data_IF_252155368359
#
_entry.id   IF_252155368359
#
_cell.length_a   1.000
_cell.length_b   1.000
_cell.length_c   1.000
_cell.angle_alpha   90.00
_cell.angle_beta   90.00
_cell.angle_gamma   90.00
#
_symmetry.space_group_name_H-M   'P 1'
#
loop_
_entity.id
_entity.type
_entity.pdbx_description
1 polymer ?
#
# COMPACT_ATOMS: atom_id res chain seq x y z
N UNK A 1 -20.60 16.99 12.85
CA UNK A 1 -19.99 15.78 13.35
C UNK A 1 -20.51 14.58 12.55
N UNK A 2 -19.46 13.90 11.74
CA UNK A 2 -19.47 13.03 11.43
C UNK A 2 -17.84 12.27 11.97
N UNK A 3 -18.17 11.31 13.13
CA UNK A 3 -17.40 10.33 13.59
C UNK A 3 -16.48 10.20 13.16
N UNK A 4 -15.16 10.30 13.81
CA UNK A 4 -13.58 10.07 13.79
C UNK A 4 -13.35 8.61 13.79
N UNK A 5 -14.33 7.94 12.48
CA UNK A 5 -13.28 6.33 12.25
C UNK A 5 -12.42 6.77 11.58
N UNK A 6 -11.45 6.72 11.67
CA UNK A 6 -9.73 6.72 11.09
C UNK A 6 -10.50 6.67 9.89
N UNK A 7 -9.60 7.45 8.72
CA UNK A 7 -9.55 7.05 7.30
C UNK A 7 -8.89 5.67 7.60
N UNK A 8 -9.65 5.23 6.31
CA UNK A 8 -8.84 3.81 5.91
C UNK A 8 -7.54 3.36 6.10
N UNK A 9 -6.57 4.08 5.01
CA UNK A 9 -5.71 5.24 5.18
C UNK A 9 -4.58 4.59 6.44
N UNK A 10 -5.20 5.42 7.13
CA UNK A 10 -4.58 5.55 8.79
C UNK A 10 -4.81 4.66 9.28
N UNK A 11 -5.52 3.88 9.56
CA UNK A 11 -5.84 2.92 10.31
C UNK A 11 -5.07 1.33 9.04
N UNK A 12 -5.10 0.87 8.09
CA UNK A 12 -3.85 0.23 6.96
C UNK A 12 -2.52 0.80 7.21
N UNK A 13 -2.36 1.76 7.20
CA UNK A 13 -0.49 1.83 7.84
C UNK A 13 -0.38 2.04 9.41
N UNK A 14 -1.23 2.33 9.78
CA UNK A 14 -0.88 1.58 11.68
C UNK A 14 -0.78 0.19 11.58
N UNK A 15 -1.56 -0.44 10.91
CA UNK A 15 -1.57 -2.62 11.05
C UNK A 15 -0.08 -2.44 10.10
N UNK A 16 0.52 -1.72 8.85
CA UNK A 16 1.33 -2.07 8.29
C UNK A 16 2.65 -1.86 9.04
N UNK A 17 2.61 -1.13 10.12
CA UNK A 17 3.44 -0.47 10.87
C UNK A 17 3.43 -0.96 12.23
N UNK A 18 2.31 -1.93 13.01
CA UNK A 18 2.72 -3.20 14.09
C UNK A 18 3.27 -4.36 13.47
N UNK A 19 2.79 -4.47 11.95
CA UNK A 19 3.80 -5.71 11.38
C UNK A 19 5.14 -5.66 11.10
N UNK A 20 5.48 -4.47 10.95
CA UNK A 20 6.95 -4.14 10.61
C UNK A 20 7.76 -4.44 12.11
N UNK A 21 6.78 -4.13 13.34
CA UNK A 21 7.58 -3.91 14.74
C UNK A 21 7.20 -5.30 14.86
N UNK A 22 6.68 -6.04 14.48
CA UNK A 22 6.03 -7.23 15.66
C UNK A 22 6.43 -8.43 15.10
N UNK A 23 6.51 -8.70 13.24
CA UNK A 23 7.01 -9.61 12.58
C UNK A 23 5.92 -11.25 12.55
N UNK A 24 4.71 -11.18 12.96
CA UNK A 24 3.86 -12.09 12.90
C UNK A 24 4.61 -13.11 11.88
N UNK A 25 4.88 -14.57 12.49
CA UNK A 25 5.27 -15.69 11.57
C UNK A 25 4.37 -15.56 10.24
N UNK A 26 3.02 -15.53 10.23
CA UNK A 26 1.79 -15.99 9.56
C UNK A 26 1.36 -14.81 8.62
N UNK A 27 1.61 -13.29 8.60
CA UNK A 27 1.63 -11.94 8.34
C UNK A 27 1.75 -12.16 7.02
N UNK A 28 1.13 -12.07 5.95
CA UNK A 28 1.72 -11.31 4.69
C UNK A 28 2.55 -9.86 4.58
N UNK A 29 2.38 -9.03 5.47
CA UNK A 29 3.24 -7.53 5.15
C UNK A 29 4.51 -7.81 6.04
N UNK A 30 4.18 -9.32 7.24
CA UNK A 30 5.55 -9.24 7.78
C UNK A 30 6.42 -9.85 6.88
N UNK A 31 5.86 -10.81 5.91
CA UNK A 31 6.58 -11.65 4.56
C UNK A 31 7.25 -10.53 3.62
N UNK A 32 6.72 -9.64 3.61
CA UNK A 32 6.96 -8.47 2.78
C UNK A 32 8.62 -7.72 3.54
N UNK A 33 8.43 -7.37 4.44
CA UNK A 33 9.20 -7.02 5.77
C UNK A 33 10.53 -7.62 5.89
N UNK A 34 10.67 -9.07 5.74
CA UNK A 34 11.71 -10.27 6.12
C UNK A 34 12.08 -10.88 4.93
N UNK A 35 11.26 -9.77 3.67
CA UNK A 35 11.70 -10.93 1.92
C UNK A 35 13.37 -11.09 2.14
N UNK A 36 13.71 -12.01 1.45
CA UNK A 36 15.11 -11.90 1.35
C UNK A 36 15.87 -11.49 0.09
N UNK A 37 14.77 -10.43 -0.86
CA UNK A 37 14.65 -9.84 -2.17
C UNK A 37 15.07 -8.23 -0.95
N UNK A 38 14.41 -7.90 -0.03
CA UNK A 38 13.90 -7.17 0.67
C UNK A 38 12.79 -6.19 0.19
N UNK A 39 13.55 -4.93 -0.27
CA UNK A 39 12.67 -3.62 -1.24
C UNK A 39 12.00 -4.57 -2.31
N UNK A 40 12.63 -4.63 -3.15
CA UNK A 40 12.57 -5.53 -4.24
C UNK A 40 11.80 -6.36 -4.10
N UNK A 41 11.40 -6.75 -3.29
CA UNK A 41 9.99 -7.66 -3.26
C UNK A 41 8.65 -6.89 -3.93
N UNK A 42 8.73 -5.87 -2.74
CA UNK A 42 7.95 -4.93 -2.70
C UNK A 42 7.98 -3.78 -4.01
N UNK A 43 8.69 -3.76 -4.84
CA UNK A 43 8.88 -3.27 -5.91
C UNK A 43 8.57 -3.85 -7.44
N UNK A 44 8.73 -5.08 -7.32
CA UNK A 44 8.02 -6.28 -8.10
C UNK A 44 6.65 -6.51 -7.80
N UNK A 45 6.02 -6.26 -6.79
CA UNK A 45 4.45 -5.97 -6.77
C UNK A 45 3.95 -4.63 -7.28
N UNK A 46 4.56 -4.23 -6.78
CA UNK A 46 4.41 -2.70 -7.00
C UNK A 46 3.62 -2.76 -8.94
N UNK A 47 4.98 -3.55 -9.69
CA UNK A 47 5.29 -3.27 -10.95
C UNK A 47 3.79 -4.31 -12.21
N UNK A 48 3.86 -5.14 -11.19
CA UNK A 48 2.61 -6.33 -11.19
C UNK A 48 1.48 -5.55 -11.16
N UNK A 49 0.76 -4.97 -10.48
CA UNK A 49 -0.16 -4.40 -9.94
C UNK A 49 -0.61 -3.20 -10.94
N UNK A 50 0.42 -2.46 -10.59
CA UNK A 50 0.19 -1.61 -11.90
C UNK A 50 0.30 -2.16 -13.49
N UNK A 51 1.03 -2.90 -14.20
CA UNK A 51 0.45 -3.69 -15.39
C UNK A 51 -0.65 -4.39 -14.93
N UNK A 52 -1.37 -5.01 -14.28
CA UNK A 52 -2.61 -5.53 -14.20
C UNK A 52 -4.11 -4.45 -13.94
N UNK A 53 -3.65 -3.08 -13.38
CA UNK A 53 -4.55 -2.37 -13.35
C UNK A 53 -4.86 -1.23 -14.88
N UNK A 54 -3.71 -1.18 -15.34
CA UNK A 54 -3.45 -1.11 -16.75
C UNK A 54 -4.49 -2.12 -17.84
N UNK A 55 -4.25 -2.91 -17.93
CA UNK A 55 -5.13 -4.38 -18.43
C UNK A 55 -6.68 -4.01 -17.63
N UNK A 56 -6.87 -3.63 -16.50
CA UNK A 56 -8.37 -3.96 -16.46
C UNK A 56 -8.96 -2.55 -16.66
N UNK A 57 -8.40 -1.11 -16.93
CA UNK A 57 -8.70 -0.21 -17.29
C UNK A 57 -9.00 -0.31 -18.64
N UNK A 58 -7.95 -1.14 -19.65
CA UNK A 58 -8.27 -1.24 -20.79
C UNK A 58 -9.32 -2.21 -21.49
N UNK A 59 -9.46 -2.91 -20.59
CA UNK A 59 -10.84 -3.94 -20.64
C UNK A 59 -12.04 -3.85 -20.18
N UNK A 60 -12.10 -2.32 -19.63
CA UNK A 60 -12.96 -2.01 -18.81
C UNK A 60 -13.64 -2.60 -18.00
N UNK A 61 -12.71 -3.27 -17.09
CA UNK A 61 -13.03 -4.10 -16.26
C UNK A 61 -13.12 -3.30 -14.66
N UNK A 62 -13.97 -2.92 -14.40
CA UNK A 62 -14.11 -2.12 -13.29
C UNK A 62 -13.95 -2.95 -11.88
N UNK A 63 -14.14 -3.82 -11.60
CA UNK A 63 -14.20 -4.50 -10.44
C UNK A 63 -12.44 -4.74 -10.17
N UNK A 64 -11.53 -5.38 -11.69
CA UNK A 64 -10.34 -5.75 -11.74
C UNK A 64 -9.46 -4.52 -11.20
N UNK A 65 -10.04 -3.25 -11.77
CA UNK A 65 -9.66 -1.75 -11.64
C UNK A 65 -9.36 -1.77 -10.11
N UNK A 66 -10.63 -1.54 -9.77
CA UNK A 66 -11.16 -1.41 -8.08
C UNK A 66 -9.76 -1.80 -7.20
N UNK A 67 -9.75 -3.37 -7.66
CA UNK A 67 -8.96 -4.35 -6.85
C UNK A 67 -7.87 -4.10 -7.30
N UNK A 68 -7.06 -3.89 -7.97
CA UNK A 68 -5.75 -3.56 -8.63
C UNK A 68 -5.09 -1.68 -8.08
N UNK A 69 -6.09 -0.77 -7.84
CA UNK A 69 -6.34 0.44 -7.57
C UNK A 69 -5.62 0.04 -6.34
N UNK A 70 -6.37 -0.82 -5.34
CA UNK A 70 -6.15 -1.22 -3.91
C UNK A 70 -5.01 -1.35 -3.46
N UNK A 71 -4.52 -2.37 -4.31
CA UNK A 71 -3.06 -3.38 -4.73
C UNK A 71 -2.05 -2.68 -4.36
N UNK A 72 -1.91 -1.65 -5.45
CA UNK A 72 -0.84 -0.37 -5.78
C UNK A 72 -0.78 0.76 -4.31
N UNK A 73 -1.91 0.80 -3.74
CA UNK A 73 -2.21 1.71 -3.05
C UNK A 73 -1.42 1.03 -1.60
N UNK A 74 -1.83 -0.36 -1.12
CA UNK A 74 -1.31 -0.79 -0.14
C UNK A 74 -0.06 -1.78 -0.53
N UNK A 75 1.08 -1.54 -1.15
CA UNK A 75 2.09 -1.98 -1.78
C UNK A 75 2.73 -0.56 -1.89
N UNK A 76 2.09 0.69 -1.99
CA UNK A 76 2.74 1.75 -2.00
C UNK A 76 2.82 2.01 -0.51
N UNK A 77 1.92 1.85 0.20
CA UNK A 77 1.80 2.24 1.89
C UNK A 77 3.43 1.33 2.62
N UNK A 78 3.27 0.28 2.20
CA UNK A 78 4.21 -0.99 2.41
C UNK A 78 5.91 -0.48 1.90
N UNK A 79 6.00 0.30 0.95
CA UNK A 79 7.42 1.08 0.72
C UNK A 79 7.36 2.16 1.41
N UNK A 80 6.91 3.03 1.93
CA UNK A 80 6.62 4.27 2.17
C UNK A 80 7.20 4.01 3.66
N UNK A 81 6.71 2.80 4.76
CA UNK A 81 6.63 2.47 5.65
C UNK A 81 8.60 2.15 5.48
N UNK A 82 8.88 1.43 4.49
CA UNK A 82 9.86 0.81 4.07
C UNK A 82 11.29 1.67 4.38
N UNK A 83 10.33 2.87 3.95
CA UNK A 83 11.55 4.51 3.47
C UNK A 83 11.41 5.35 4.76
N UNK A 84 10.70 5.11 5.88
CA UNK A 84 10.71 5.59 7.00
C UNK A 84 9.74 7.10 6.56
N UNK A 85 8.80 6.44 5.92
CA UNK A 85 8.14 7.79 5.57
C UNK A 85 6.55 7.56 5.87
N UNK A 86 5.78 8.25 6.10
CA UNK A 86 4.27 8.47 6.64
C UNK A 86 3.39 9.04 5.72
N UNK A 87 2.11 8.47 5.90
CA UNK A 87 0.99 8.65 5.25
C UNK A 87 0.60 10.66 4.90
N UNK A 88 1.42 11.28 6.31
CA UNK A 88 1.33 12.76 6.49
C UNK A 88 2.09 13.16 5.07
N UNK A 89 3.37 12.79 5.03
CA UNK A 89 4.42 13.21 4.13
C UNK A 89 3.57 12.80 2.70
N UNK A 90 3.36 11.95 2.00
CA UNK A 90 2.01 11.47 0.93
C UNK A 90 0.80 12.65 1.13
N UNK A 91 0.22 12.78 1.60
CA UNK A 91 -0.85 13.43 1.98
C UNK A 91 -0.22 14.89 1.95
N UNK A 92 0.97 15.64 2.78
CA UNK A 92 1.39 16.73 2.18
C UNK A 92 1.51 17.17 0.89
N UNK A 93 2.43 16.02 0.17
CA UNK A 93 2.66 16.26 -1.29
C UNK A 93 1.27 15.80 -2.25
N UNK A 94 0.50 15.45 -1.75
CA UNK A 94 -0.88 15.33 -2.94
C UNK A 94 -1.35 16.48 -2.40
N UNK A 95 -1.59 17.32 -1.54
CA UNK A 95 -2.28 19.04 -1.32
C UNK A 95 -1.65 19.91 -1.96
N UNK A 96 -0.32 19.53 -2.38
CA UNK A 96 0.05 20.60 -3.23
C UNK A 96 -0.45 20.37 -4.89
N UNK A 97 -1.15 19.46 -4.84
CA UNK A 97 -2.03 19.02 -6.57
C UNK A 97 -2.92 19.65 -6.51
N UNK A 98 -3.72 20.01 -5.38
CA UNK A 98 -5.70 20.61 -5.57
C UNK A 98 -5.09 22.43 -5.41
#
# INVERSE_FOLDING_TARGET
MSDDTGDVIDELFAVIEDRKANLPEDSYTASLFTHEKGENAVLEKLGEETTELILAAKDDDTEELAHESADIVYHLLVLLSMKDMDVDDLRAELAKRR
#
